data_IF_825926417947
#
_entry.id   IF_825926417947
#
_cell.length_a   1.000
_cell.length_b   1.000
_cell.length_c   1.000
_cell.angle_alpha   90.00
_cell.angle_beta   90.00
_cell.angle_gamma   90.00
#
_symmetry.space_group_name_H-M   'P 1'
#
loop_
_entity.id
_entity.type
_entity.pdbx_description
1 polymer ?
#
# COMPACT_ATOMS: atom_id res chain seq x y z
N UNK A 1 55.42 -77.27 -17.81
CA UNK A 1 56.60 -77.87 -18.66
C UNK A 1 56.76 -79.10 -18.07
N UNK A 2 56.15 -80.14 -19.33
CA UNK A 2 56.65 -81.56 -18.99
C UNK A 2 58.06 -81.87 -18.60
N UNK A 3 58.52 -82.80 -17.32
CA UNK A 3 59.77 -82.84 -17.22
C UNK A 3 60.77 -83.03 -18.23
N UNK A 4 61.84 -82.85 -18.65
CA UNK A 4 63.14 -83.66 -19.39
C UNK A 4 62.99 -85.27 -18.59
N UNK A 5 62.93 -86.31 -19.69
CA UNK A 5 62.86 -87.41 -19.42
C UNK A 5 63.99 -87.97 -19.82
N UNK A 6 64.79 -88.81 -18.97
CA UNK A 6 65.86 -89.61 -19.47
C UNK A 6 66.47 -90.22 -20.79
N UNK A 7 67.34 -89.91 -21.23
CA UNK A 7 67.24 -90.63 -23.05
C UNK A 7 67.67 -91.84 -22.78
N UNK A 8 67.84 -92.68 -22.18
CA UNK A 8 67.52 -94.05 -21.67
C UNK A 8 66.56 -94.86 -21.85
N UNK A 9 65.27 -94.03 -21.50
CA UNK A 9 63.83 -94.46 -21.04
C UNK A 9 63.26 -94.11 -22.69
N UNK A 10 64.10 -92.89 -23.26
CA UNK A 10 63.39 -92.93 -24.66
C UNK A 10 63.55 -94.00 -25.31
N UNK A 11 65.03 -94.18 -25.41
CA UNK A 11 65.60 -95.36 -26.53
C UNK A 11 64.68 -96.91 -26.01
N UNK A 12 64.64 -96.64 -24.88
CA UNK A 12 63.55 -98.40 -24.66
C UNK A 12 62.81 -98.38 -24.92
N UNK A 13 61.88 -97.10 -25.20
CA UNK A 13 60.11 -97.25 -25.30
C UNK A 13 59.79 -96.39 -26.64
N UNK A 14 60.36 -96.87 -27.93
CA UNK A 14 59.90 -96.15 -29.04
C UNK A 14 58.62 -95.30 -29.14
N UNK A 15 58.00 -95.98 -28.47
CA UNK A 15 56.34 -95.98 -28.92
C UNK A 15 55.97 -94.33 -27.81
N UNK A 16 56.70 -94.43 -27.26
CA UNK A 16 56.71 -93.58 -25.53
C UNK A 16 57.61 -92.46 -25.98
N UNK A 17 58.62 -92.15 -26.94
CA UNK A 17 59.53 -91.46 -27.47
C UNK A 17 58.62 -90.40 -28.80
N UNK A 18 57.92 -91.03 -29.33
CA UNK A 18 56.94 -90.83 -30.87
C UNK A 18 55.78 -90.20 -29.93
N UNK A 19 55.45 -90.30 -28.86
CA UNK A 19 54.12 -89.60 -28.08
C UNK A 19 54.63 -89.08 -27.28
N UNK A 20 55.97 -88.39 -26.98
CA UNK A 20 56.25 -87.23 -25.78
C UNK A 20 56.92 -86.52 -26.49
N UNK A 21 57.37 -86.82 -27.69
CA UNK A 21 57.78 -85.72 -29.00
C UNK A 21 56.54 -85.27 -29.52
N UNK A 22 55.37 -86.12 -30.08
CA UNK A 22 54.48 -85.22 -30.13
C UNK A 22 53.34 -84.47 -29.45
N UNK A 23 53.28 -84.67 -28.29
CA UNK A 23 52.73 -84.31 -27.53
C UNK A 23 53.67 -82.73 -26.98
N UNK A 24 55.19 -82.31 -26.97
CA UNK A 24 55.70 -81.88 -27.03
C UNK A 24 55.97 -80.71 -27.71
N UNK A 25 56.02 -81.10 -29.52
CA UNK A 25 55.91 -80.88 -30.39
C UNK A 25 54.68 -80.36 -30.67
N UNK A 26 53.62 -80.74 -30.96
CA UNK A 26 52.42 -80.67 -31.59
C UNK A 26 51.25 -80.38 -30.38
N UNK A 27 50.95 -80.76 -29.67
CA UNK A 27 49.86 -80.78 -28.57
C UNK A 27 49.76 -79.72 -27.71
N UNK A 28 51.16 -79.55 -27.06
CA UNK A 28 51.23 -78.67 -25.58
C UNK A 28 52.24 -77.30 -26.01
N UNK A 29 52.24 -76.36 -25.57
CA UNK A 29 53.15 -75.40 -25.30
C UNK A 29 53.70 -75.34 -24.03
N UNK A 30 54.98 -74.95 -24.22
CA UNK A 30 56.04 -74.53 -23.51
C UNK A 30 55.78 -74.79 -21.39
N UNK A 31 54.75 -73.74 -21.34
CA UNK A 31 54.04 -73.65 -20.41
C UNK A 31 52.47 -74.41 -19.66
N UNK A 32 52.73 -75.54 -20.58
CA UNK A 32 51.61 -77.17 -20.36
C UNK A 32 50.59 -76.40 -21.14
N UNK A 33 50.08 -75.22 -21.44
CA UNK A 33 48.57 -75.42 -22.13
C UNK A 33 48.77 -76.10 -23.75
N UNK A 34 47.57 -76.63 -23.74
CA UNK A 34 47.84 -77.11 -24.76
C UNK A 34 47.35 -76.01 -26.01
N UNK A 35 48.51 -76.64 -27.50
CA UNK A 35 48.26 -75.77 -28.67
C UNK A 35 46.81 -75.76 -29.28
N UNK A 36 46.10 -74.72 -29.00
CA UNK A 36 44.63 -74.57 -29.92
C UNK A 36 44.63 -73.75 -30.92
N UNK A 37 44.10 -74.02 -31.77
CA UNK A 37 43.83 -73.21 -33.36
C UNK A 37 43.38 -71.75 -33.01
N UNK A 38 44.10 -71.17 -33.89
CA UNK A 38 43.53 -69.44 -33.35
C UNK A 38 42.03 -69.26 -32.86
N UNK A 39 41.53 -69.49 -33.81
CA UNK A 39 39.91 -69.86 -34.09
C UNK A 39 39.32 -69.86 -32.08
N UNK A 40 39.83 -71.57 -31.96
CA UNK A 40 39.31 -71.79 -30.61
C UNK A 40 39.87 -70.93 -29.65
N UNK A 41 41.12 -70.46 -29.65
CA UNK A 41 41.71 -69.55 -28.91
C UNK A 41 40.92 -68.70 -28.43
N UNK A 42 40.59 -67.73 -29.71
CA UNK A 42 39.91 -66.52 -30.10
C UNK A 42 38.43 -66.53 -28.93
N UNK A 43 37.60 -67.89 -29.48
CA UNK A 43 36.17 -68.25 -28.90
C UNK A 43 36.75 -68.21 -27.44
N UNK A 44 37.20 -69.09 -26.79
CA UNK A 44 37.66 -69.03 -25.23
C UNK A 44 38.08 -67.34 -24.75
N UNK A 45 39.04 -66.98 -25.54
CA UNK A 45 39.18 -65.46 -25.01
C UNK A 45 38.16 -64.60 -24.79
N UNK A 46 37.09 -64.50 -25.56
CA UNK A 46 35.85 -63.97 -25.77
C UNK A 46 35.24 -64.59 -24.41
N UNK A 47 34.88 -65.72 -24.38
CA UNK A 47 33.79 -66.66 -23.30
C UNK A 47 34.98 -65.85 -22.04
N UNK A 48 36.05 -65.64 -21.65
CA UNK A 48 36.69 -65.29 -20.87
C UNK A 48 36.52 -63.72 -20.61
N UNK A 49 36.53 -63.04 -21.06
CA UNK A 49 36.03 -61.70 -20.71
C UNK A 49 34.66 -61.30 -20.52
N UNK A 50 33.50 -62.20 -21.28
CA UNK A 50 31.84 -61.93 -20.64
C UNK A 50 32.14 -63.14 -19.13
N UNK A 51 32.68 -63.77 -18.88
CA UNK A 51 32.88 -64.45 -17.32
C UNK A 51 33.29 -63.29 -16.32
N UNK A 52 34.39 -63.15 -17.07
CA UNK A 52 35.23 -61.62 -15.75
C UNK A 52 34.26 -60.36 -16.07
N UNK A 53 33.16 -59.94 -17.29
CA UNK A 53 32.31 -59.48 -17.03
C UNK A 53 31.18 -59.48 -16.12
N UNK A 54 30.44 -60.71 -16.35
CA UNK A 54 29.22 -61.21 -15.42
C UNK A 54 29.91 -61.17 -13.98
N UNK A 55 31.48 -61.90 -13.85
CA UNK A 55 31.93 -62.03 -12.07
C UNK A 55 31.67 -60.26 -11.78
N UNK A 56 32.61 -59.35 -11.93
CA UNK A 56 32.23 -58.29 -11.93
C UNK A 56 30.84 -57.73 -11.62
N UNK A 57 30.22 -57.53 -12.81
CA UNK A 57 28.91 -56.88 -11.88
C UNK A 57 28.18 -57.47 -10.90
N UNK A 58 28.38 -58.82 -10.85
CA UNK A 58 27.74 -59.67 -9.79
C UNK A 58 28.59 -59.48 -8.32
N UNK A 59 30.03 -59.02 -8.49
CA UNK A 59 31.04 -58.79 -7.22
C UNK A 59 30.34 -57.30 -6.96
N UNK A 60 30.18 -56.28 -8.03
CA UNK A 60 29.29 -55.09 -8.09
C UNK A 60 28.15 -55.07 -6.75
N UNK A 61 27.21 -55.79 -7.28
CA UNK A 61 26.04 -55.85 -6.69
C UNK A 61 26.06 -56.20 -5.43
N UNK A 62 26.77 -57.37 -5.25
CA UNK A 62 27.19 -57.94 -3.83
C UNK A 62 27.32 -56.64 -2.52
N UNK A 63 28.78 -56.18 -3.12
CA UNK A 63 29.35 -54.40 -2.66
C UNK A 63 27.77 -53.92 -2.24
N UNK A 64 26.98 -53.43 -3.11
CA UNK A 64 26.17 -52.34 -3.34
C UNK A 64 24.77 -53.41 -2.18
N UNK A 65 24.43 -54.44 -1.93
CA UNK A 65 23.44 -55.40 -1.28
C UNK A 65 23.75 -54.78 0.23
N UNK A 66 25.20 -55.01 0.62
CA UNK A 66 25.86 -55.48 1.84
C UNK A 66 26.10 -54.08 2.00
N UNK A 67 26.55 -53.10 1.57
CA UNK A 67 26.43 -51.66 1.92
C UNK A 67 24.77 -51.29 2.41
N UNK A 68 23.76 -51.55 1.62
CA UNK A 68 22.35 -51.22 1.62
C UNK A 68 21.84 -52.26 2.99
N UNK A 69 22.26 -53.30 3.62
CA UNK A 69 22.14 -54.07 4.03
C UNK A 69 22.73 -53.58 5.68
N UNK A 70 23.34 -53.12 5.68
CA UNK A 70 24.35 -52.43 6.83
C UNK A 70 23.76 -51.03 6.92
N UNK A 71 23.03 -50.30 6.28
CA UNK A 71 22.35 -48.89 6.26
C UNK A 71 20.82 -49.60 6.90
N UNK A 72 20.13 -50.66 6.21
CA UNK A 72 18.96 -51.04 6.43
C UNK A 72 18.43 -51.72 8.03
N UNK A 73 19.59 -52.13 8.21
CA UNK A 73 20.02 -53.11 9.67
C UNK A 73 20.38 -52.66 10.90
N UNK A 74 21.41 -51.80 10.71
CA UNK A 74 22.63 -52.02 11.35
C UNK A 74 22.52 -50.72 12.16
N UNK A 75 22.34 -49.37 10.95
CA UNK A 75 22.51 -47.92 11.07
C UNK A 75 21.18 -46.89 11.19
N UNK A 76 20.50 -47.06 12.22
CA UNK A 76 19.41 -45.76 12.63
C UNK A 76 19.43 -44.68 12.50
N UNK A 77 20.16 -43.97 11.22
CA UNK A 77 20.55 -43.02 10.88
C UNK A 77 19.31 -42.40 10.14
N UNK A 78 18.52 -43.56 9.44
CA UNK A 78 17.30 -43.26 8.56
C UNK A 78 16.10 -43.34 9.39
N UNK A 79 15.27 -42.74 9.37
CA UNK A 79 13.83 -42.73 9.52
C UNK A 79 13.42 -44.05 8.99
N UNK A 80 12.26 -45.02 9.92
CA UNK A 80 12.08 -46.04 9.40
C UNK A 80 11.26 -46.17 8.36
N UNK A 81 10.53 -45.62 7.67
CA UNK A 81 9.85 -45.44 5.93
C UNK A 81 11.15 -45.58 4.88
N UNK A 82 12.01 -44.84 5.41
CA UNK A 82 13.25 -45.02 4.37
C UNK A 82 13.83 -46.25 4.46
N UNK A 83 14.24 -46.67 5.98
CA UNK A 83 14.69 -47.94 5.88
C UNK A 83 14.23 -48.77 5.52
N UNK A 84 12.71 -49.11 5.08
CA UNK A 84 12.02 -50.00 4.98
C UNK A 84 12.27 -50.13 3.34
N UNK A 85 12.22 -48.79 2.82
CA UNK A 85 12.68 -48.61 1.04
C UNK A 85 13.73 -49.58 1.14
N UNK A 86 14.92 -48.88 1.92
CA UNK A 86 16.55 -49.53 1.66
C UNK A 86 16.35 -50.40 1.94
N UNK A 87 15.78 -51.55 2.77
CA UNK A 87 15.97 -52.99 2.88
C UNK A 87 15.16 -54.14 1.97
N UNK A 88 14.24 -53.37 1.32
CA UNK A 88 13.19 -54.02 -0.33
C UNK A 88 14.48 -53.47 -1.13
N UNK A 89 15.25 -52.51 -1.42
CA UNK A 89 16.04 -52.24 -2.22
C UNK A 89 17.20 -53.52 -2.43
N UNK A 90 17.73 -53.24 -1.55
CA UNK A 90 18.40 -54.51 -1.07
C UNK A 90 18.01 -55.91 -1.15
N UNK A 91 17.20 -56.55 -0.83
CA UNK A 91 16.52 -57.48 -1.41
C UNK A 91 16.17 -57.82 -2.58
N UNK A 92 15.85 -56.41 -3.19
CA UNK A 92 15.62 -56.64 -5.19
C UNK A 92 17.01 -57.12 -6.01
N UNK A 93 18.34 -56.01 -4.98
CA UNK A 93 19.09 -56.19 -5.44
C UNK A 93 20.19 -58.11 -5.51
N UNK A 94 19.26 -58.50 -4.67
CA UNK A 94 19.19 -59.77 -4.13
C UNK A 94 19.18 -61.22 -5.14
N UNK A 95 17.90 -60.48 -6.13
CA UNK A 95 17.29 -61.48 -7.16
C UNK A 95 16.27 -61.75 -5.99
N UNK A 96 16.02 -61.91 -5.04
CA UNK A 96 14.56 -62.48 -4.12
C UNK A 96 13.31 -62.06 -4.76
N UNK A 97 13.32 -61.00 -5.37
CA UNK A 97 11.82 -59.98 -5.65
C UNK A 97 11.23 -60.68 -6.67
N UNK A 98 10.35 -61.25 -6.72
CA UNK A 98 9.29 -61.46 -7.69
C UNK A 98 8.92 -60.96 -8.88
N UNK A 99 9.52 -61.37 -9.87
CA UNK A 99 9.04 -60.35 -11.37
C UNK A 99 7.87 -59.52 -11.57
N UNK A 100 6.76 -59.94 -10.47
CA UNK A 100 5.73 -59.46 -10.31
C UNK A 100 5.62 -57.99 -9.13
N UNK A 101 6.48 -58.01 -8.25
CA UNK A 101 6.74 -56.82 -7.58
C UNK A 101 7.79 -55.48 -7.71
N UNK A 102 8.36 -56.10 -8.81
CA UNK A 102 9.65 -54.94 -9.83
C UNK A 102 8.58 -53.60 -10.27
N UNK A 103 7.94 -53.95 -10.28
CA UNK A 103 6.59 -53.16 -11.26
C UNK A 103 6.26 -51.66 -10.22
N UNK A 104 5.70 -52.10 -8.76
CA UNK A 104 5.35 -51.38 -8.05
C UNK A 104 6.19 -50.92 -7.61
N UNK A 105 7.77 -51.24 -6.61
CA UNK A 105 8.99 -50.62 -6.62
C UNK A 105 9.10 -49.82 -7.48
N UNK A 106 9.41 -49.74 -9.06
CA UNK A 106 9.72 -48.70 -10.04
C UNK A 106 8.63 -47.95 -9.86
N UNK A 107 7.46 -48.00 -9.94
CA UNK A 107 6.04 -46.93 -9.47
C UNK A 107 6.51 -45.98 -8.55
N UNK A 108 6.68 -46.43 -7.29
CA UNK A 108 7.17 -45.69 -5.89
C UNK A 108 8.08 -45.15 -6.43
N UNK A 109 9.24 -45.34 -7.03
CA UNK A 109 10.42 -44.75 -7.11
C UNK A 109 10.35 -43.32 -8.08
N UNK A 110 9.83 -43.67 -8.97
CA UNK A 110 8.92 -42.36 -10.42
C UNK A 110 8.88 -41.92 -9.53
N UNK A 111 7.69 -42.08 -8.73
CA UNK A 111 6.73 -41.49 -7.51
C UNK A 111 7.55 -40.23 -6.62
N UNK A 112 8.55 -41.04 -6.35
CA UNK A 112 9.56 -40.36 -5.07
C UNK A 112 10.57 -39.10 -6.26
N UNK A 113 11.18 -39.41 -7.04
CA UNK A 113 11.86 -38.90 -8.16
C UNK A 113 10.61 -37.34 -8.69
N UNK A 114 9.68 -37.69 -8.79
CA UNK A 114 8.75 -36.35 -9.25
C UNK A 114 8.04 -35.92 -7.82
N UNK A 115 8.13 -36.13 -6.49
CA UNK A 115 7.78 -35.75 -5.74
C UNK A 115 9.68 -34.84 -5.54
N UNK A 116 10.34 -34.93 -5.46
CA UNK A 116 11.79 -34.71 -5.24
C UNK A 116 12.00 -33.40 -6.42
N UNK A 117 11.39 -33.32 -7.71
CA UNK A 117 11.58 -32.27 -8.75
C UNK A 117 10.33 -31.31 -8.22
N UNK A 118 9.46 -31.66 -7.85
CA UNK A 118 8.44 -30.83 -7.47
C UNK A 118 8.27 -29.59 -6.40
N UNK A 119 9.43 -30.62 -5.34
CA UNK A 119 9.61 -29.81 -4.28
C UNK A 119 10.63 -28.70 -4.43
N UNK A 120 11.94 -29.44 -5.29
CA UNK A 120 13.06 -28.70 -5.98
C UNK A 120 12.52 -27.28 -6.85
N UNK A 121 11.52 -27.26 -7.40
CA UNK A 121 10.70 -26.21 -8.25
C UNK A 121 10.10 -25.25 -7.45
N UNK A 122 9.37 -25.97 -6.19
CA UNK A 122 8.87 -25.03 -5.32
C UNK A 122 9.69 -24.17 -4.71
N UNK A 123 10.82 -25.03 -3.80
CA UNK A 123 11.93 -23.88 -3.47
C UNK A 123 12.76 -22.62 -4.62
N UNK A 124 12.12 -22.92 -5.58
CA UNK A 124 13.27 -22.46 -6.84
C UNK A 124 12.25 -20.83 -6.43
N UNK A 125 10.87 -21.38 -7.08
CA UNK A 125 9.77 -20.43 -7.34
C UNK A 125 9.88 -19.48 -5.57
N UNK A 126 9.74 -20.40 -4.39
CA UNK A 126 9.88 -19.62 -3.45
C UNK A 126 10.97 -18.26 -3.06
N UNK A 127 12.34 -19.14 -3.55
CA UNK A 127 13.35 -17.93 -3.76
C UNK A 127 13.45 -17.29 -4.62
N UNK A 128 12.84 -16.83 -5.39
CA UNK A 128 12.39 -16.30 -6.73
C UNK A 128 11.48 -15.03 -6.16
N UNK A 129 10.65 -15.46 -5.73
CA UNK A 129 9.13 -14.56 -4.87
C UNK A 129 9.92 -13.79 -3.84
N UNK A 130 10.93 -14.42 -2.77
CA UNK A 130 11.40 -13.84 -1.61
C UNK A 130 12.93 -12.64 -2.48
N UNK A 131 12.93 -12.73 -3.60
CA UNK A 131 14.26 -11.37 -4.11
C UNK A 131 13.04 -11.20 -5.08
N UNK A 132 12.21 -11.21 -5.77
CA UNK A 132 11.02 -9.96 -5.82
C UNK A 132 10.62 -9.36 -4.91
N UNK A 133 10.25 -9.83 -3.94
CA UNK A 133 9.73 -9.12 -2.33
C UNK A 133 11.05 -8.15 -2.23
N UNK A 134 12.28 -8.44 -1.89
CA UNK A 134 13.11 -7.83 -1.26
C UNK A 134 13.30 -6.33 -2.56
N UNK A 135 13.23 -6.81 -3.74
CA UNK A 135 13.24 -5.66 -4.94
C UNK A 135 12.12 -4.67 -4.54
N UNK A 136 10.51 -5.06 -4.64
CA UNK A 136 9.66 -4.25 -4.55
C UNK A 136 9.69 -3.63 -2.97
N UNK A 137 9.88 -4.30 -2.08
CA UNK A 137 10.55 -3.65 -0.29
C UNK A 137 11.66 -2.35 -0.45
N UNK A 138 12.88 -2.67 -1.62
CA UNK A 138 13.67 -1.57 -1.82
C UNK A 138 12.81 -0.03 -2.64
N UNK A 139 12.21 -0.84 -3.30
CA UNK A 139 11.08 0.21 -4.45
C UNK A 139 10.62 1.27 -3.58
N UNK A 140 9.74 0.96 -2.59
CA UNK A 140 8.80 0.69 -1.38
C UNK A 140 9.49 2.41 -0.68
N UNK A 141 10.78 1.49 -0.18
CA UNK A 141 11.81 2.65 0.85
C UNK A 141 11.51 3.53 -0.19
N UNK A 142 12.42 3.81 -0.93
CA UNK A 142 12.77 4.92 -2.06
C UNK A 142 11.84 5.95 -2.10
N UNK A 143 10.17 5.37 -2.69
CA UNK A 143 9.19 6.08 -2.99
C UNK A 143 8.96 6.68 -1.60
N UNK A 144 9.36 6.40 -0.41
CA UNK A 144 8.97 6.44 0.94
C UNK A 144 9.27 7.39 1.39
N UNK A 145 11.29 7.40 1.20
CA UNK A 145 12.34 8.61 1.12
C UNK A 145 11.56 9.66 0.47
N UNK A 146 11.51 9.58 -1.00
CA UNK A 146 10.87 10.77 -1.71
C UNK A 146 9.83 11.39 -1.09
N UNK A 147 8.41 10.84 -0.63
CA UNK A 147 7.60 11.00 -0.12
C UNK A 147 8.05 12.48 1.60
N UNK A 148 8.41 11.56 2.03
CA UNK A 148 8.85 11.92 3.27
C UNK A 148 9.89 13.75 3.24
N UNK A 149 11.19 13.33 1.90
CA UNK A 149 11.51 14.64 1.79
C UNK A 149 10.64 15.54 0.80
N UNK A 150 9.86 15.18 -0.28
CA UNK A 150 8.63 16.55 -0.28
C UNK A 150 8.06 17.30 0.50
N UNK A 151 7.48 16.32 1.35
CA UNK A 151 6.25 16.65 2.48
C UNK A 151 7.32 17.70 3.74
N UNK A 152 8.64 17.41 3.54
CA UNK A 152 9.67 18.07 4.77
C UNK A 152 9.55 19.68 4.18
N UNK A 153 9.80 19.58 2.26
CA UNK A 153 10.75 20.48 1.35
C UNK A 153 9.26 21.50 1.63
N UNK A 154 7.69 20.68 1.38
CA UNK A 154 6.49 21.78 1.41
C UNK A 154 6.38 22.56 2.28
N UNK A 155 6.36 21.93 3.54
CA UNK A 155 6.66 22.46 5.31
C UNK A 155 7.23 23.42 5.37
N UNK A 156 8.88 23.41 5.11
CA UNK A 156 9.95 24.48 5.07
C UNK A 156 9.19 25.48 4.15
N UNK A 157 8.93 25.19 2.90
CA UNK A 157 8.11 26.35 2.10
C UNK A 157 6.86 27.20 2.88
N UNK A 158 5.89 26.17 2.89
CA UNK A 158 4.67 26.92 3.45
C UNK A 158 4.43 27.71 4.89
N UNK A 159 5.25 27.03 5.56
CA UNK A 159 5.10 27.36 7.05
C UNK A 159 6.85 28.38 7.28
N UNK A 160 7.83 28.42 7.14
CA UNK A 160 9.21 28.47 7.62
C UNK A 160 9.61 28.98 6.10
N UNK A 161 9.30 29.06 5.24
CA UNK A 161 9.63 29.30 3.82
C UNK A 161 9.39 31.03 3.43
N UNK A 162 10.59 31.66 2.36
CA UNK A 162 10.46 33.24 2.06
C UNK A 162 9.63 33.88 1.70
N UNK A 163 8.18 32.57 1.15
CA UNK A 163 6.75 33.22 0.84
C UNK A 163 6.07 33.15 2.06
N UNK A 164 6.05 32.21 3.05
CA UNK A 164 5.53 32.67 4.08
C UNK A 164 5.78 33.49 4.77
N UNK A 165 7.36 33.88 4.95
CA UNK A 165 7.83 35.39 5.22
C UNK A 165 7.26 36.36 4.67
N UNK A 166 7.97 36.75 3.84
CA UNK A 166 7.30 37.87 3.00
C UNK A 166 5.69 38.10 2.87
N UNK A 167 4.74 37.00 2.83
CA UNK A 167 3.46 37.13 3.06
C UNK A 167 3.39 37.85 4.24
N UNK A 168 3.97 37.52 5.33
CA UNK A 168 3.81 37.75 6.80
C UNK A 168 4.39 39.79 6.46
N UNK A 169 5.46 39.74 6.57
CA UNK A 169 5.97 40.98 6.23
C UNK A 169 4.63 41.56 5.23
N UNK A 170 4.61 41.37 4.38
CA UNK A 170 3.62 42.51 3.67
C UNK A 170 2.06 42.49 4.39
N UNK A 171 1.68 41.85 5.27
CA UNK A 171 0.52 41.75 5.94
C UNK A 171 0.42 42.89 7.28
N UNK A 172 2.03 42.76 7.47
CA UNK A 172 2.57 43.23 8.79
C UNK A 172 2.70 45.35 8.41
N UNK A 173 3.33 45.01 6.90
CA UNK A 173 3.44 46.33 6.37
C UNK A 173 1.44 46.87 6.17
N UNK A 174 1.18 46.15 5.27
CA UNK A 174 -0.43 46.67 5.06
C UNK A 174 -1.11 46.89 6.57
N UNK A 175 -0.55 46.32 7.72
CA UNK A 175 -1.75 46.75 9.00
C UNK A 175 -1.31 48.13 9.36
N UNK A 176 0.46 48.07 9.54
CA UNK A 176 0.88 49.71 10.00
C UNK A 176 0.54 50.87 8.92
N UNK A 177 0.28 50.32 7.69
CA UNK A 177 -0.02 51.63 6.80
C UNK A 177 -1.60 51.79 7.12
N UNK A 178 -2.31 50.94 7.12
CA UNK A 178 -4.01 51.11 8.00
C UNK A 178 -3.36 51.57 8.59
N UNK A 179 -3.03 51.71 10.10
CA UNK A 179 -3.08 52.24 11.41
C UNK A 179 -2.63 53.42 11.09
N UNK A 180 -1.29 53.72 10.33
CA UNK A 180 -0.68 55.13 9.48
C UNK A 180 -2.43 55.73 9.32
N UNK A 181 -2.41 55.56 8.39
CA UNK A 181 -4.19 55.87 8.14
C UNK A 181 -5.12 56.44 8.41
N UNK A 182 -5.51 55.30 9.41
CA UNK A 182 -6.46 55.47 9.97
C UNK A 182 -6.20 56.53 11.32
N UNK A 183 -4.84 56.96 11.70
CA UNK A 183 -4.67 58.16 12.95
C UNK A 183 -4.36 59.07 12.23
N UNK A 184 -4.25 59.34 10.77
CA UNK A 184 -4.22 60.34 9.48
C UNK A 184 -5.76 61.13 9.40
N UNK A 185 -6.81 59.82 9.35
CA UNK A 185 -8.13 60.37 9.33
C UNK A 185 -8.44 60.56 11.08
N UNK A 186 -8.48 60.29 11.82
CA UNK A 186 -8.35 60.70 13.56
C UNK A 186 -8.14 62.40 13.40
N UNK A 187 -6.83 62.36 13.18
CA UNK A 187 -5.83 64.23 12.62
C UNK A 187 -7.07 64.88 12.13
N UNK A 188 -7.47 64.33 10.68
CA UNK A 188 -8.00 65.27 10.06
C UNK A 188 -9.32 65.54 10.55
N UNK A 189 -9.50 64.72 11.64
CA UNK A 189 -11.16 65.01 11.92
C UNK A 189 -11.28 65.86 13.03
N UNK A 190 -10.52 65.55 13.71
CA UNK A 190 -10.47 66.80 14.75
C UNK A 190 -9.68 67.97 14.51
N UNK A 191 -8.91 68.35 13.45
CA UNK A 191 -8.86 69.74 12.89
C UNK A 191 -9.82 70.26 12.06
N UNK A 192 -11.03 69.89 11.52
CA UNK A 192 -12.24 69.67 10.85
C UNK A 192 -13.33 70.01 11.79
N UNK A 193 -13.11 69.07 12.97
CA UNK A 193 -14.15 69.48 14.41
C UNK A 193 -13.57 70.95 15.07
N UNK A 194 -12.32 71.32 15.30
CA UNK A 194 -11.99 72.42 15.35
C UNK A 194 -12.24 74.05 14.83
N UNK A 195 -12.12 73.53 13.41
CA UNK A 195 -12.79 74.84 12.21
C UNK A 195 -14.01 74.93 12.23
N UNK A 196 -14.93 73.74 12.40
CA UNK A 196 -16.32 73.89 12.49
C UNK A 196 -16.98 74.20 13.99
N UNK A 197 -16.48 73.63 14.81
CA UNK A 197 -17.17 74.06 16.32
C UNK A 197 -15.85 74.31 16.92
N UNK A 198 -15.70 75.78 16.58
CA UNK A 198 -14.78 77.11 17.78
C UNK A 198 -16.03 77.44 19.03
N UNK A 199 -15.60 77.67 19.97
CA UNK A 199 -16.26 78.12 20.95
C UNK A 199 -17.33 78.81 20.87
N UNK A 200 -16.99 79.89 19.76
CA UNK A 200 -17.96 80.53 19.27
C UNK A 200 -19.02 80.36 18.42
N UNK A 201 -18.54 79.83 17.72
CA UNK A 201 -19.77 78.92 16.64
C UNK A 201 -20.70 78.13 17.76
N UNK A 202 -20.18 77.54 18.68
CA UNK A 202 -20.75 76.56 19.70
C UNK A 202 -21.74 77.55 20.75
N UNK A 203 -21.22 78.60 21.02
CA UNK A 203 -22.15 79.79 21.70
C UNK A 203 -23.29 80.41 20.89
N UNK A 204 -22.64 80.45 20.12
CA UNK A 204 -23.97 81.34 18.76
C UNK A 204 -24.44 80.24 18.74
N UNK A 205 -24.64 79.06 18.15
CA UNK A 205 -25.66 77.90 17.80
C UNK A 205 -26.24 77.58 19.73
N UNK A 206 -25.82 78.02 20.93
CA UNK A 206 -26.47 77.92 21.71
C UNK A 206 -27.76 78.84 22.03
N UNK A 207 -26.98 80.17 22.17
CA UNK A 207 -27.93 81.63 22.01
C UNK A 207 -29.16 81.13 20.74
N UNK A 208 -28.91 80.91 19.50
CA UNK A 208 -30.08 80.59 18.54
C UNK A 208 -30.96 79.68 18.78
N UNK A 209 -30.48 78.43 20.00
CA UNK A 209 -31.25 77.35 19.93
C UNK A 209 -32.29 77.92 21.27
N UNK A 210 -31.92 78.79 21.75
CA UNK A 210 -32.32 79.29 23.34
C UNK A 210 -33.29 80.50 22.83
N UNK A 211 -32.94 81.19 22.21
CA UNK A 211 -33.79 82.82 21.01
C UNK A 211 -35.27 81.63 20.85
N UNK A 212 -34.82 80.57 19.94
CA UNK A 212 -36.03 79.72 18.91
C UNK A 212 -36.97 79.67 20.07
N UNK A 213 -35.86 78.87 21.26
CA UNK A 213 -37.14 78.25 22.51
C UNK A 213 -37.85 79.61 22.95
N UNK A 214 -37.50 80.24 23.17
CA UNK A 214 -37.82 81.23 23.87
C UNK A 214 -39.43 81.79 22.95
N UNK A 215 -39.24 82.21 21.87
CA UNK A 215 -39.54 82.39 20.40
C UNK A 215 -40.95 81.47 20.19
N UNK A 216 -40.82 79.74 20.71
CA UNK A 216 -41.83 79.09 20.33
C UNK A 216 -42.50 79.09 22.05
N UNK A 217 -42.17 79.64 22.91
CA UNK A 217 -43.35 79.30 23.90
C UNK A 217 -43.70 80.77 23.76
N UNK A 218 -43.38 81.47 23.37
CA UNK A 218 -44.43 82.92 23.25
C UNK A 218 -44.84 82.78 22.36
N UNK A 219 -44.62 82.32 21.18
CA UNK A 219 -46.13 82.11 20.46
C UNK A 219 -47.14 80.99 20.45
N UNK A 220 -46.39 79.73 21.43
CA UNK A 220 -47.71 78.96 22.10
C UNK A 220 -48.34 79.48 22.85
N UNK A 221 -47.91 80.70 23.60
CA UNK A 221 -48.39 81.59 24.95
C UNK A 221 -49.51 82.10 23.97
N UNK A 222 -49.34 82.71 22.94
CA UNK A 222 -50.21 83.35 21.61
C UNK A 222 -51.40 82.98 21.13
N UNK A 223 -50.86 81.59 20.97
CA UNK A 223 -52.06 80.58 19.94
C UNK A 223 -53.07 80.14 20.98
N UNK A 224 -52.38 80.11 22.57
CA UNK A 224 -53.72 79.76 23.65
C UNK A 224 -54.80 80.98 24.19
N UNK A 225 -53.68 82.10 23.92
CA UNK A 225 -54.53 83.72 24.35
C UNK A 225 -55.33 83.65 23.29
N UNK A 226 -54.96 83.57 21.99
CA UNK A 226 -56.18 83.63 20.49
C UNK A 226 -57.16 82.38 20.16
N UNK A 227 -56.80 80.76 20.94
CA UNK A 227 -57.77 80.17 21.22
C UNK A 227 -58.69 80.55 22.20
N UNK A 228 -58.13 81.02 23.77
CA UNK A 228 -59.36 81.31 24.39
C UNK A 228 -60.17 82.24 24.04
N UNK A 229 -59.56 83.69 23.56
CA UNK A 229 -60.07 85.19 22.46
C UNK A 229 -61.78 83.85 21.40
N UNK A 230 -61.03 83.08 20.75
CA UNK A 230 -62.09 82.40 20.06
C UNK A 230 -63.20 81.75 20.63
N UNK A 231 -62.66 81.28 22.04
CA UNK A 231 -63.68 79.78 22.51
C UNK A 231 -64.51 81.17 23.22
N UNK A 232 -64.39 82.08 23.75
CA UNK A 232 -65.23 83.33 24.17
C UNK A 232 -66.02 84.08 23.60
N UNK A 233 -65.30 84.24 22.00
CA UNK A 233 -66.35 84.88 20.82
C UNK A 233 -67.76 83.32 20.66
N UNK A 234 -66.82 82.21 20.95
CA UNK A 234 -67.79 81.54 20.44
C UNK A 234 -69.01 81.05 21.79
N UNK A 235 -68.72 81.25 22.99
CA UNK A 235 -69.23 80.98 24.40
C UNK A 235 -69.99 82.24 24.18
N UNK A 236 -69.64 83.35 24.50
CA UNK A 236 -70.46 84.52 24.24
C UNK A 236 -71.80 85.43 23.37
N UNK A 237 -72.89 84.43 23.21
CA UNK A 237 -74.07 83.87 22.36
C UNK A 237 -73.25 84.88 20.95
N UNK A 238 -72.57 83.88 20.40
CA UNK A 238 -72.04 84.30 19.29
C UNK A 238 -72.87 84.25 17.95
N UNK A 239 -72.75 84.94 17.55
CA UNK A 239 -73.79 85.42 15.80
C UNK A 239 -74.86 84.15 15.56
N UNK A 240 -74.76 83.32 15.93
CA UNK A 240 -75.90 82.20 15.79
C UNK A 240 -77.20 82.68 17.04
N UNK A 241 -76.67 83.20 18.45
CA UNK A 241 -77.68 83.41 19.03
C UNK A 241 -78.27 84.95 19.01
N UNK A 242 -77.25 85.64 18.22
CA UNK A 242 -77.75 86.92 17.57
C UNK A 242 -78.85 86.78 16.43
N UNK A 243 -78.46 85.69 15.54
CA UNK A 243 -79.66 85.45 14.76
C UNK A 243 -80.64 84.75 15.15
N UNK A 244 -80.88 84.00 16.04
CA UNK A 244 -82.42 83.56 16.61
C UNK A 244 -83.31 84.50 16.97
N UNK A 245 -82.75 85.29 17.48
CA UNK A 245 -83.64 86.52 18.45
C UNK A 245 -83.96 87.33 17.16
N UNK A 246 -83.05 87.55 16.41
CA UNK A 246 -83.60 88.00 15.24
C UNK A 246 -84.68 87.70 14.27
N UNK A 247 -84.27 86.45 14.12
CA UNK A 247 -85.42 85.97 13.45
C UNK A 247 -87.09 85.75 14.03
N UNK A 248 -86.68 85.36 15.20
CA UNK A 248 -88.03 85.46 16.12
C UNK A 248 -88.28 86.82 16.40
N UNK A 249 -87.86 87.87 16.35
CA UNK A 249 -88.44 89.12 16.00
C UNK A 249 -88.88 89.66 14.35
N UNK A 250 -88.44 88.89 13.69
CA UNK A 250 -89.25 88.81 12.35
C UNK A 250 -90.27 88.26 12.15
N UNK A 251 -90.16 87.25 12.91
CA UNK A 251 -91.78 86.50 12.86
C UNK A 251 -92.41 86.86 13.51
N UNK A 252 -92.65 87.54 15.19
CA UNK A 252 -93.46 88.26 15.39
C UNK A 252 -93.92 89.62 14.80
N UNK A 253 -92.86 89.93 13.65
CA UNK A 253 -92.98 91.29 13.24
C UNK A 253 -94.08 91.22 12.02
N UNK A 254 -93.88 89.65 11.50
CA UNK A 254 -94.84 89.51 10.30
C UNK A 254 -96.14 88.75 10.88
N UNK A 255 -96.41 88.29 12.04
CA UNK A 255 -97.80 87.77 12.93
C UNK A 255 -98.53 89.07 12.76
N UNK A 256 -98.10 90.39 13.54
CA UNK A 256 -98.23 91.30 14.15
C UNK A 256 -98.90 92.08 12.35
N UNK A 257 -98.17 92.13 11.61
CA UNK A 257 -98.12 92.50 9.78
C UNK A 257 -99.45 92.02 9.93
N UNK A 258 -99.99 90.44 9.69
CA UNK A 258 -100.59 89.50 9.34
C UNK A 258 -102.51 90.24 9.97
N UNK A 259 -101.87 90.28 11.16
CA UNK A 259 -103.20 90.75 12.08
C UNK A 259 -104.15 92.06 11.90
N UNK A 260 -102.54 93.22 11.45
CA UNK A 260 -103.13 94.38 10.80
C UNK A 260 -103.83 94.23 9.42
N UNK A 261 -103.70 93.19 8.54
CA UNK A 261 -104.38 93.08 7.56
C UNK A 261 -105.31 92.20 7.39
N UNK A 262 -106.07 91.75 8.77
CA UNK A 262 -107.16 90.96 8.90
C UNK A 262 -108.32 92.19 9.44
N UNK A 263 -107.52 93.36 9.93
CA UNK A 263 -108.80 94.32 10.55
C UNK A 263 -108.86 95.44 9.15
#
# INVERSE_FOLDING_TARGET
MLPPIESSVLVANPKFEVLYSDLCANKLNENGSSKLDVKAQKERDVLRQELYRIRLEDARREVIRASLEDSAYRDDSLPDDLRELVALAAAMLGGEVWDEDSGLVNAELESFNNLQSSTSTSQIQLDRSRLALAGNIKHFHALQRQILESSIRILEQTIHGSVARSTKSKTEYLATVAEGMNKKVGLQHAQLMQLFYSTDVQEALRNQADTTRMESTTLRAKVRDAEGKLEEYRAAKGMLGIAKEYAEILKVSEKVKEEISRL
#
